data_IF_234712917519
#
_entry.id   IF_234712917519
#
_cell.length_a   1.000
_cell.length_b   1.000
_cell.length_c   1.000
_cell.angle_alpha   90.00
_cell.angle_beta   90.00
_cell.angle_gamma   90.00
#
_symmetry.space_group_name_H-M   'P 1'
#
loop_
_entity.id
_entity.type
_entity.pdbx_description
1 polymer ?
#
# COMPACT_ATOMS: atom_id res chain seq x y z
N UNK A 1 -14.95 -14.37 20.67
CA UNK A 1 -14.37 -13.64 21.09
C UNK A 1 -13.63 -14.17 22.53
N UNK A 2 -14.36 -14.60 23.16
CA UNK A 2 -13.23 -15.42 24.70
C UNK A 2 -12.75 -16.58 24.83
N UNK A 3 -12.85 -17.50 23.92
CA UNK A 3 -12.25 -18.50 23.79
C UNK A 3 -11.00 -18.59 22.88
N UNK A 4 -10.67 -17.72 22.07
CA UNK A 4 -9.57 -18.02 21.55
C UNK A 4 -8.17 -17.26 22.27
N UNK A 5 -8.92 -16.46 23.12
CA UNK A 5 -7.66 -15.74 24.15
C UNK A 5 -7.47 -16.82 25.57
N UNK A 6 -8.46 -17.24 25.82
CA UNK A 6 -8.65 -18.11 27.22
C UNK A 6 -7.17 -19.38 26.54
N UNK A 7 -7.32 -19.57 25.13
CA UNK A 7 -6.23 -20.86 24.66
C UNK A 7 -5.28 -19.93 24.35
N UNK A 8 -4.90 -18.81 24.81
CA UNK A 8 -2.91 -17.80 24.52
C UNK A 8 -3.21 -16.85 23.19
N UNK A 9 -4.20 -16.85 22.51
CA UNK A 9 -4.01 -16.62 21.30
C UNK A 9 -5.09 -15.02 20.95
N UNK A 10 -4.17 -13.54 20.52
CA UNK A 10 -4.78 -12.30 20.21
C UNK A 10 -5.76 -12.55 19.68
N UNK A 11 -6.42 -13.40 19.11
CA UNK A 11 -8.04 -13.27 18.28
C UNK A 11 -8.14 -14.82 17.78
N UNK A 12 -9.52 -15.18 16.67
CA UNK A 12 -9.93 -16.12 16.49
C UNK A 12 -9.14 -16.38 15.28
N UNK A 13 -8.91 -15.34 14.45
CA UNK A 13 -7.85 -15.51 13.31
C UNK A 13 -6.72 -16.52 13.44
N UNK A 14 -6.00 -15.66 14.59
CA UNK A 14 -4.36 -16.51 14.94
C UNK A 14 -5.09 -17.30 15.04
N UNK A 15 -5.85 -17.96 15.97
CA UNK A 15 -6.01 -19.26 16.58
C UNK A 15 -6.31 -19.97 15.54
N UNK A 16 -7.33 -19.59 14.45
CA UNK A 16 -8.06 -20.32 13.21
C UNK A 16 -6.30 -20.97 12.55
N UNK A 17 -5.64 -20.08 12.44
CA UNK A 17 -4.33 -20.03 11.66
C UNK A 17 -3.13 -21.03 11.90
N UNK A 18 -2.82 -20.81 13.80
CA UNK A 18 -2.30 -21.64 14.17
C UNK A 18 -2.73 -23.13 14.15
N UNK A 19 -3.69 -22.98 14.29
CA UNK A 19 -4.73 -24.57 14.31
C UNK A 19 -4.63 -25.14 12.90
N UNK A 20 -5.05 -24.86 11.95
CA UNK A 20 -4.21 -25.31 10.36
C UNK A 20 -2.76 -25.52 10.32
N UNK A 21 -2.33 -24.85 10.70
CA UNK A 21 -0.95 -25.32 10.88
C UNK A 21 -0.27 -26.60 11.85
N UNK A 22 -0.73 -26.70 13.07
CA UNK A 22 -0.78 -27.46 13.42
C UNK A 22 -1.71 -28.57 13.25
N UNK A 23 -2.23 -28.79 11.94
CA UNK A 23 -3.26 -30.09 11.74
C UNK A 23 -2.43 -30.49 10.87
N UNK A 24 -1.34 -30.53 10.49
CA UNK A 24 -0.59 -30.80 8.90
C UNK A 24 -1.04 -30.70 7.69
N UNK A 25 -2.09 -29.36 8.04
CA UNK A 25 -2.41 -28.43 6.66
C UNK A 25 -1.54 -27.79 6.84
N UNK A 26 -0.77 -27.65 6.06
CA UNK A 26 0.27 -26.06 5.52
C UNK A 26 -0.62 -25.04 5.73
N UNK A 27 0.19 -23.66 6.12
CA UNK A 27 -0.76 -22.57 5.57
C UNK A 27 -1.39 -22.64 4.30
N UNK A 28 -2.14 -22.93 4.21
CA UNK A 28 -2.56 -22.80 2.72
C UNK A 28 -1.84 -22.14 1.41
N UNK A 29 -1.20 -22.69 1.07
CA UNK A 29 0.32 -22.09 0.38
C UNK A 29 -1.26 -21.99 -1.20
N UNK A 30 -1.69 -20.71 -0.84
CA UNK A 30 -2.81 -20.15 -2.17
C UNK A 30 -1.82 -19.95 -3.24
N UNK A 31 -1.82 -21.58 -4.05
CA UNK A 31 -1.24 -21.16 -5.05
C UNK A 31 -1.66 -19.89 -5.89
N UNK A 32 -1.44 -19.11 -5.81
CA UNK A 32 -1.41 -17.76 -6.68
C UNK A 32 -1.68 -18.32 -7.93
N UNK A 33 -2.60 -18.72 -8.53
CA UNK A 33 -2.88 -18.98 -9.59
C UNK A 33 -2.25 -17.97 -11.02
N UNK A 34 -1.63 -18.72 -11.87
CA UNK A 34 -1.05 -18.20 -12.89
C UNK A 34 -2.62 -17.20 -13.88
N UNK A 35 -3.82 -17.71 -13.58
CA UNK A 35 -4.65 -16.44 -14.13
C UNK A 35 -4.70 -15.64 -13.26
N UNK A 36 -4.17 -15.06 -11.91
CA UNK A 36 -4.36 -13.50 -11.59
C UNK A 36 -3.52 -12.71 -12.22
N UNK A 37 -2.32 -13.04 -12.48
CA UNK A 37 -1.44 -12.24 -13.37
C UNK A 37 -2.19 -12.49 -15.18
N UNK A 38 -2.61 -13.10 -15.37
CA UNK A 38 -2.74 -13.24 -16.66
C UNK A 38 -4.42 -12.39 -16.70
N UNK A 39 -5.13 -11.61 -16.11
CA UNK A 39 -6.14 -11.02 -15.82
C UNK A 39 -5.92 -9.44 -16.05
N UNK A 40 -4.39 -9.37 -15.36
CA UNK A 40 -3.63 -7.97 -15.52
C UNK A 40 -2.38 -7.67 -16.29
N UNK A 41 -2.42 -8.90 -17.30
CA UNK A 41 -1.56 -8.55 -18.36
C UNK A 41 -2.16 -8.62 -19.75
N UNK A 42 -3.38 -8.58 -19.86
CA UNK A 42 -4.34 -9.13 -21.13
C UNK A 42 -4.61 -7.77 -21.66
N UNK A 43 -5.21 -6.48 -20.74
CA UNK A 43 -5.09 -5.37 -21.01
C UNK A 43 -4.74 -4.07 -20.79
N UNK A 44 -3.08 -4.25 -21.03
CA UNK A 44 -2.49 -3.02 -21.02
C UNK A 44 -2.41 -2.28 -19.50
N UNK A 45 -2.70 -2.46 -18.96
CA UNK A 45 -3.37 -1.56 -17.78
C UNK A 45 -2.03 -1.37 -16.41
N UNK A 46 -0.70 -2.69 -16.92
CA UNK A 46 0.40 -2.14 -15.65
C UNK A 46 1.50 -2.28 -16.90
N UNK A 47 2.17 -1.20 -16.48
CA UNK A 47 3.33 -1.16 -17.43
C UNK A 47 4.28 -1.68 -16.79
N UNK A 48 5.42 -1.89 -17.51
CA UNK A 48 6.83 -2.48 -16.86
C UNK A 48 7.21 -2.19 -15.51
N UNK A 49 6.91 -0.84 -15.93
CA UNK A 49 7.64 0.24 -14.88
C UNK A 49 7.01 0.35 -13.87
N UNK A 50 5.68 0.29 -13.65
CA UNK A 50 4.61 0.53 -12.39
C UNK A 50 5.40 -1.29 -11.68
N UNK A 51 5.20 -1.94 -12.77
CA UNK A 51 4.98 -3.63 -11.71
C UNK A 51 6.88 -3.51 -11.59
N UNK A 52 7.81 -2.92 -12.10
CA UNK A 52 9.16 -2.78 -11.87
C UNK A 52 8.82 -2.18 -10.11
N UNK A 53 8.40 -1.21 -9.74
CA UNK A 53 8.25 -0.21 -8.84
C UNK A 53 7.09 -0.78 -7.64
N UNK A 54 6.57 -1.43 -8.07
CA UNK A 54 5.37 -2.09 -7.26
C UNK A 54 6.72 -3.64 -6.69
N UNK A 55 7.13 -4.33 -7.34
CA UNK A 55 7.94 -5.35 -6.89
C UNK A 55 9.62 -4.68 -5.77
N UNK A 56 9.80 -3.43 -5.93
CA UNK A 56 10.75 -2.89 -5.45
C UNK A 56 10.03 -2.28 -3.93
N UNK A 57 9.13 -2.22 -4.07
CA UNK A 57 7.95 -1.20 -3.08
C UNK A 57 8.19 -2.82 -1.98
N UNK A 58 7.25 -3.75 -2.76
CA UNK A 58 7.27 -5.15 -1.54
C UNK A 58 8.05 -5.68 -1.23
N UNK A 59 9.36 -5.63 -2.00
CA UNK A 59 10.87 -6.14 -1.14
C UNK A 59 11.33 -4.85 -0.07
N UNK A 60 10.90 -3.39 -0.29
CA UNK A 60 11.35 -2.82 0.86
C UNK A 60 10.17 -3.00 2.38
N UNK A 61 8.51 -3.18 1.88
CA UNK A 61 8.08 -3.65 3.12
C UNK A 61 8.36 -4.86 3.60
N UNK A 62 8.78 -5.70 3.04
CA UNK A 62 9.18 -7.15 3.42
C UNK A 62 10.80 -7.20 4.44
N UNK A 63 11.47 -5.99 4.07
CA UNK A 63 12.42 -6.37 4.70
C UNK A 63 12.74 -5.33 5.64
N UNK A 64 12.04 -4.50 6.35
CA UNK A 64 11.42 -3.01 7.38
C UNK A 64 11.77 -4.17 8.05
N UNK A 65 11.63 -3.78 9.02
CA UNK A 65 11.47 -4.03 11.01
C UNK A 65 10.81 -2.58 11.50
N UNK A 66 11.18 -1.45 10.52
CA UNK A 66 9.94 -0.48 11.19
C UNK A 66 8.93 -0.12 10.42
N UNK A 67 8.01 0.84 10.68
CA UNK A 67 6.97 0.69 10.31
C UNK A 67 6.54 1.51 8.54
N UNK A 68 5.33 0.96 8.25
CA UNK A 68 4.86 1.44 7.11
C UNK A 68 3.91 2.59 7.47
N UNK A 69 4.01 4.21 6.60
CA UNK A 69 3.20 4.83 7.06
C UNK A 69 2.21 5.03 5.53
N UNK A 70 1.35 5.47 5.72
CA UNK A 70 0.12 5.33 4.12
C UNK A 70 -0.30 6.37 4.46
N UNK A 71 -0.63 7.19 3.86
CA UNK A 71 -1.01 8.69 3.71
C UNK A 71 -1.66 9.23 2.60
N UNK A 72 -3.26 9.48 2.52
CA UNK A 72 -3.97 9.68 1.61
C UNK A 72 -5.20 10.71 2.21
N UNK A 73 -5.35 11.95 1.15
CA UNK A 73 -6.39 12.66 1.33
C UNK A 73 -7.58 12.40 0.69
N UNK A 74 -9.24 12.93 1.34
CA UNK A 74 -10.52 12.71 0.74
C UNK A 74 -10.66 11.65 -0.08
N UNK A 75 -10.85 11.30 -1.26
CA UNK A 75 -10.89 9.83 -1.90
C UNK A 75 -9.88 9.11 -1.87
N UNK A 76 -8.67 9.99 -1.92
CA UNK A 76 -7.38 9.23 -1.97
C UNK A 76 -6.74 8.64 -0.62
N UNK A 77 -7.69 8.66 0.50
CA UNK A 77 -7.34 8.20 2.36
C UNK A 77 -7.89 7.08 2.10
N UNK A 78 -8.88 6.88 1.42
CA UNK A 78 -9.76 5.49 1.25
C UNK A 78 -9.20 4.45 0.42
N UNK A 79 -8.24 4.60 -0.94
CA UNK A 79 -7.41 4.02 -1.17
C UNK A 79 -5.96 3.18 -0.31
N UNK A 80 -5.56 4.34 0.89
CA UNK A 80 -4.68 4.12 1.80
C UNK A 80 -4.96 3.51 2.99
N UNK A 81 -6.45 3.61 3.25
CA UNK A 81 -6.94 2.95 3.94
C UNK A 81 -7.18 1.25 4.00
N UNK A 82 -7.40 1.12 2.65
CA UNK A 82 -7.94 -0.46 2.08
C UNK A 82 -6.24 -0.89 1.80
N UNK A 83 -5.10 -0.14 1.66
CA UNK A 83 -3.83 -0.80 1.75
C UNK A 83 -3.49 -0.84 3.31
N UNK A 84 -4.01 0.26 4.12
CA UNK A 84 -3.60 -0.13 5.15
C UNK A 84 -4.01 -1.39 6.07
N UNK A 85 -4.98 -1.87 5.64
CA UNK A 85 -6.30 -2.88 6.06
C UNK A 85 -5.21 -4.11 5.78
N UNK A 86 -5.07 -3.97 4.15
CA UNK A 86 -4.49 -5.31 3.64
C UNK A 86 -2.95 -5.97 4.48
N UNK A 87 -2.17 -4.73 4.52
CA UNK A 87 -0.84 -5.09 5.53
C UNK A 87 -0.72 -5.51 6.67
N UNK A 88 -2.27 -5.06 7.08
CA UNK A 88 -2.85 -4.99 9.06
C UNK A 88 -3.00 -6.66 8.56
N UNK A 89 -3.66 -7.28 8.10
CA UNK A 89 -3.73 -8.92 8.05
C UNK A 89 -2.49 -9.50 7.64
N UNK A 90 -1.81 -9.09 7.08
CA UNK A 90 -0.50 -10.01 6.54
C UNK A 90 0.65 -9.51 7.78
N UNK A 91 0.04 -9.08 8.87
CA UNK A 91 1.01 -8.47 10.11
C UNK A 91 1.98 -7.29 9.90
N UNK A 92 1.63 -7.00 9.00
CA UNK A 92 2.92 -5.48 9.14
C UNK A 92 2.21 -4.91 9.49
N UNK A 93 3.16 -3.96 10.91
CA UNK A 93 2.88 -2.73 11.29
C UNK A 93 2.95 -1.61 10.52
N UNK A 94 1.52 -0.75 10.16
CA UNK A 94 1.57 0.85 9.44
C UNK A 94 0.66 1.39 10.89
N UNK A 95 0.64 2.66 10.53
CA UNK A 95 0.28 4.33 10.53
C UNK A 95 -0.95 4.19 9.14
N UNK A 96 -1.93 4.40 8.99
CA UNK A 96 -3.04 5.17 8.41
C UNK A 96 -3.32 6.83 8.81
N UNK A 97 -3.06 7.57 8.14
CA UNK A 97 -3.57 8.99 8.06
C UNK A 97 -4.83 9.70 7.00
N UNK A 98 -5.67 9.99 7.24
CA UNK A 98 -6.15 10.20 6.34
C UNK A 98 -6.15 11.99 6.05
N UNK A 99 -5.44 13.02 6.59
CA UNK A 99 -5.14 14.00 6.51
C UNK A 99 -5.47 15.43 7.56
N UNK A 100 -6.90 14.37 8.39
CA UNK A 100 -7.32 14.83 9.44
C UNK A 100 -6.49 15.03 10.68
N UNK A 101 -5.86 14.06 10.97
CA UNK A 101 -4.83 14.24 11.93
C UNK A 101 -3.96 14.90 11.72
N UNK A 102 -3.57 15.58 13.23
CA UNK A 102 -2.00 16.18 13.36
C UNK A 102 -0.79 16.01 12.81
N UNK A 103 -0.32 16.82 12.14
CA UNK A 103 0.95 16.28 11.31
C UNK A 103 2.28 15.96 12.43
N UNK A 104 1.99 16.56 13.73
CA UNK A 104 2.83 15.47 14.86
C UNK A 104 2.75 14.02 15.05
N UNK A 105 1.58 13.18 14.21
CA UNK A 105 1.54 11.84 13.92
C UNK A 105 2.24 11.75 13.12
N UNK A 106 2.76 12.03 12.43
CA UNK A 106 3.84 11.73 10.53
C UNK A 106 5.34 11.84 12.12
N UNK A 107 5.27 13.20 12.43
CA UNK A 107 6.28 13.91 12.52
C UNK A 107 7.10 12.86 13.87
N UNK A 108 6.09 13.22 15.29
CA UNK A 108 6.72 11.87 16.04
C UNK A 108 6.95 10.69 15.93
N UNK A 109 6.83 9.78 14.56
CA UNK A 109 6.85 8.32 14.34
C UNK A 109 7.97 8.67 13.07
N UNK A 110 8.37 9.77 12.80
CA UNK A 110 9.20 9.38 11.75
C UNK A 110 10.38 8.78 11.61
N UNK A 111 10.72 8.35 12.85
CA UNK A 111 12.56 7.98 12.78
C UNK A 111 11.96 6.21 12.76
N UNK A 112 11.05 6.13 13.03
CA UNK A 112 10.41 4.33 13.67
C UNK A 112 9.10 4.12 12.14
N UNK A 113 9.84 4.89 10.97
CA UNK A 113 8.94 4.61 9.85
C UNK A 113 9.79 4.18 8.35
N UNK A 114 9.94 3.16 7.80
CA UNK A 114 11.00 2.79 7.16
C UNK A 114 10.77 2.74 5.40
N UNK A 115 9.08 2.62 5.89
CA UNK A 115 8.45 2.53 4.06
C UNK A 115 7.26 3.71 4.32
N UNK A 116 7.57 4.94 3.33
CA UNK A 116 6.02 5.82 3.68
C UNK A 116 5.59 5.72 1.70
N UNK A 117 4.37 5.41 2.05
CA UNK A 117 3.28 5.29 0.74
C UNK A 117 2.39 6.27 0.69
N UNK A 118 1.96 6.83 -0.54
CA UNK A 118 1.80 8.07 -0.96
C UNK A 118 0.41 8.04 -1.70
N UNK A 119 -0.68 8.48 -1.40
CA UNK A 119 -1.90 7.93 -2.32
C UNK A 119 -2.09 9.99 -3.14
N UNK A 120 -2.03 10.26 -3.88
CA UNK A 120 -2.67 11.41 -4.70
C UNK A 120 -2.36 11.63 -5.91
N UNK A 121 -3.96 11.50 -6.23
CA UNK A 121 -4.66 11.42 -7.50
C UNK A 121 -3.47 12.68 -8.37
N UNK A 122 -3.65 14.18 -8.20
CA UNK A 122 -2.95 14.88 -8.91
C UNK A 122 -1.50 15.05 -8.80
N UNK A 123 -1.39 14.37 -7.66
CA UNK A 123 0.47 14.19 -7.26
C UNK A 123 0.94 16.08 -6.78
N UNK A 124 0.05 16.38 -6.41
CA UNK A 124 0.11 17.84 -6.39
C UNK A 124 -0.01 18.57 -4.85
N UNK A 125 -0.72 17.74 -4.38
CA UNK A 125 -1.27 18.34 -3.14
C UNK A 125 -0.10 18.65 -2.57
N UNK A 126 -0.02 19.91 -1.50
CA UNK A 126 1.11 20.49 -0.84
C UNK A 126 1.12 19.93 0.37
N UNK A 127 0.01 19.43 1.28
CA UNK A 127 0.07 18.20 2.52
C UNK A 127 0.97 16.92 2.07
N UNK A 128 0.52 16.33 1.20
CA UNK A 128 1.23 15.16 0.24
C UNK A 128 2.62 14.93 0.44
N UNK A 129 2.89 16.73 -0.61
CA UNK A 129 4.13 17.10 -1.21
C UNK A 129 5.15 17.15 0.50
N UNK A 130 4.55 17.79 1.28
CA UNK A 130 5.65 17.99 2.30
C UNK A 130 5.73 17.13 2.92
N UNK A 131 4.98 15.94 3.41
CA UNK A 131 5.37 14.75 4.19
C UNK A 131 6.35 13.77 3.47
N UNK A 132 6.00 13.44 2.16
CA UNK A 132 6.85 12.60 1.40
C UNK A 132 8.55 13.84 1.15
N UNK A 133 8.26 14.71 1.27
CA UNK A 133 9.70 15.26 1.11
C UNK A 133 10.50 15.33 2.19
N UNK A 134 9.54 15.37 3.72
CA UNK A 134 10.14 15.02 5.53
C UNK A 134 10.45 14.09 5.02
N UNK A 135 9.94 12.59 4.50
CA UNK A 135 10.08 11.40 4.24
C UNK A 135 11.52 11.15 3.74
N UNK A 136 11.84 11.94 2.48
CA UNK A 136 12.86 11.31 1.62
C UNK A 136 13.95 12.24 2.72
N UNK A 137 14.10 13.31 2.84
CA UNK A 137 15.19 14.02 3.80
C UNK A 137 15.63 13.10 5.24
N UNK A 138 14.26 12.34 5.47
CA UNK A 138 14.85 11.23 7.17
C UNK A 138 15.23 9.97 5.60
N UNK A 139 15.57 9.71 4.66
CA UNK A 139 16.11 8.72 3.82
C UNK A 139 14.99 7.36 4.32
N UNK A 140 13.68 7.82 4.89
CA UNK A 140 13.02 6.78 4.09
C UNK A 140 12.80 6.42 2.74
N UNK A 141 12.40 5.18 2.52
CA UNK A 141 12.03 4.77 1.29
C UNK A 141 10.24 5.59 1.03
N UNK A 142 10.06 6.09 0.19
CA UNK A 142 8.95 6.64 -0.53
C UNK A 142 8.42 6.08 -1.79
N UNK A 143 6.93 5.86 -1.63
CA UNK A 143 6.59 5.59 -2.77
C UNK A 143 5.34 6.24 -3.19
N UNK A 144 4.78 6.66 -4.38
CA UNK A 144 3.54 7.76 -4.85
C UNK A 144 2.89 7.01 -5.59
N UNK A 145 1.19 7.12 -5.54
CA UNK A 145 0.31 6.44 -6.33
C UNK A 145 -0.04 7.68 -6.93
N UNK A 146 -0.07 8.71 -8.24
CA UNK A 146 -0.51 9.22 -8.74
C UNK A 146 -1.26 8.71 -10.45
N UNK A 147 -1.78 9.96 -10.61
CA UNK A 147 -2.53 9.77 -12.59
C UNK A 147 -1.55 10.78 -13.21
N UNK A 148 -0.51 11.25 -12.69
CA UNK A 148 0.16 12.33 -13.40
C UNK A 148 1.87 11.59 -13.39
N UNK A 149 2.62 10.76 -14.43
CA UNK A 149 3.77 10.48 -13.89
C UNK A 149 4.98 11.91 -13.74
N UNK A 150 4.35 12.91 -14.40
CA UNK A 150 5.21 13.99 -14.67
C UNK A 150 4.81 15.03 -13.24
N UNK A 151 4.13 14.40 -12.27
CA UNK A 151 3.72 15.78 -11.09
C UNK A 151 5.40 15.40 -10.03
N UNK A 152 4.99 16.41 -9.56
CA UNK A 152 6.31 17.16 -8.28
C UNK A 152 6.34 15.95 -7.41
N UNK A 153 5.28 15.41 -7.03
CA UNK A 153 5.54 13.76 -6.51
C UNK A 153 6.38 12.94 -6.87
N UNK A 154 6.60 12.47 -8.15
CA UNK A 154 8.14 11.97 -8.53
C UNK A 154 9.21 12.77 -8.16
N UNK A 155 9.43 13.81 -8.30
CA UNK A 155 10.54 14.82 -7.57
C UNK A 155 11.02 13.90 -5.73
N UNK A 156 10.26 14.06 -5.05
CA UNK A 156 10.14 13.11 -4.07
C UNK A 156 10.22 11.70 -3.87
N UNK A 157 9.50 10.99 -4.49
CA UNK A 157 9.54 9.41 -4.15
C UNK A 157 11.01 8.99 -5.20
N UNK A 158 11.13 7.74 -3.68
CA UNK A 158 12.11 6.60 -4.42
C UNK A 158 11.33 5.74 -5.94
N UNK A 159 9.99 5.67 -5.23
CA UNK A 159 9.16 5.03 -6.82
C UNK A 159 7.67 5.53 -7.08
N UNK A 160 7.23 5.51 -8.23
CA UNK A 160 5.91 5.90 -8.41
C UNK A 160 5.21 5.04 -9.03
N UNK A 161 3.89 4.80 -8.97
CA UNK A 161 3.19 4.06 -9.66
C UNK A 161 2.05 5.11 -10.31
N UNK A 162 2.64 5.17 -11.98
CA UNK A 162 1.74 6.20 -12.49
C UNK A 162 0.53 4.99 -12.94
N UNK A 163 -0.77 5.55 -12.58
CA UNK A 163 -2.75 5.35 -12.83
C UNK A 163 -3.11 6.11 -13.57
N UNK A 164 -2.77 5.45 -15.00
CA UNK A 164 -3.30 6.44 -15.85
C UNK A 164 -5.09 6.34 -15.87
N UNK A 165 -5.77 7.89 -15.86
CA UNK A 165 -6.98 8.15 -15.75
C UNK A 165 -7.46 9.53 -17.16
N UNK A 166 -7.68 8.98 -18.30
CA UNK A 166 -8.08 9.55 -19.63
C UNK A 166 -9.13 10.80 -18.84
N UNK A 167 -9.83 11.15 -17.85
CA UNK A 167 -10.46 11.93 -17.58
C UNK A 167 -9.38 13.03 -17.17
N UNK A 168 -10.12 14.60 -17.23
CA UNK A 168 -9.41 15.43 -16.37
C UNK A 168 -9.30 15.28 -15.08
N UNK A 169 -8.59 16.11 -14.11
CA UNK A 169 -8.33 16.30 -13.13
C UNK A 169 -9.59 17.17 -12.78
N UNK A 170 -10.45 16.69 -11.48
CA UNK A 170 -11.49 17.53 -11.61
C UNK A 170 -11.22 17.67 -9.62
N UNK A 171 -10.99 19.13 -9.38
CA UNK A 171 -10.58 19.44 -8.15
C UNK A 171 -12.05 19.17 -7.36
N UNK A 172 -13.32 19.26 -7.73
CA UNK A 172 -14.57 18.67 -7.12
C UNK A 172 -14.61 16.87 -6.70
N UNK A 173 -14.06 16.71 -7.50
CA UNK A 173 -13.95 14.85 -7.77
C UNK A 173 -15.31 14.33 -8.25
N UNK A 174 -16.06 15.31 -9.03
CA UNK A 174 -17.74 15.08 -9.33
C UNK A 174 -17.67 14.07 -10.73
N UNK A 175 -16.43 14.31 -11.31
CA UNK A 175 -16.59 13.24 -12.94
C UNK A 175 -16.02 12.03 -12.43
N UNK A 176 -16.63 10.87 -12.89
CA UNK A 176 -16.50 9.50 -13.14
C UNK A 176 -14.75 9.54 -13.14
N UNK A 177 -14.26 8.83 -12.87
CA UNK A 177 -12.58 8.40 -12.63
C UNK A 177 -12.41 7.09 -12.91
N UNK A 178 -11.68 6.38 -13.74
CA UNK A 178 -10.66 4.76 -13.23
C UNK A 178 -9.55 5.06 -12.26
N UNK A 179 -8.87 6.16 -11.91
CA UNK A 179 -8.01 6.22 -11.40
C UNK A 179 -8.26 5.36 -9.90
N UNK A 180 -9.29 5.71 -9.33
CA UNK A 180 -9.06 4.97 -7.83
C UNK A 180 -9.47 3.10 -8.09
N UNK A 181 -10.22 2.95 -8.90
CA UNK A 181 -10.64 1.27 -9.25
C UNK A 181 -8.74 0.68 -9.77
N UNK A 182 -8.58 1.12 -10.95
CA UNK A 182 -7.13 1.07 -11.34
C UNK A 182 -5.67 1.02 -10.03
N UNK A 183 -5.95 1.95 -8.94
CA UNK A 183 -5.47 2.23 -7.86
C UNK A 183 -5.70 0.75 -7.12
N UNK A 184 -6.69 0.41 -6.95
CA UNK A 184 -7.21 -1.00 -6.16
C UNK A 184 -6.36 -1.72 -6.74
N UNK A 185 -6.29 -2.12 -8.50
CA UNK A 185 -5.85 -2.97 -8.88
C UNK A 185 -4.38 -3.10 -8.47
N UNK A 186 -3.67 -1.88 -8.31
CA UNK A 186 -2.10 -1.91 -8.12
C UNK A 186 -1.80 -2.32 -6.44
N UNK A 187 -2.55 -1.79 -5.80
CA UNK A 187 -2.74 -2.30 -4.73
C UNK A 187 -2.57 -3.76 -4.56
N UNK A 188 -3.68 -4.33 -5.05
CA UNK A 188 -3.77 -5.73 -4.93
C UNK A 188 -2.55 -6.85 -6.03
N UNK A 189 -2.02 -5.80 -6.98
CA UNK A 189 -0.44 -6.35 -7.33
C UNK A 189 0.40 -5.88 -6.18
N UNK A 190 0.90 -4.91 -5.49
CA UNK A 190 1.72 -4.75 -4.44
C UNK A 190 1.05 -6.14 -3.05
N UNK A 191 0.50 -6.62 -3.15
CA UNK A 191 0.28 -7.69 -2.19
C UNK A 191 0.44 -8.78 -2.61
N UNK A 192 0.16 -8.73 -3.81
CA UNK A 192 0.74 -10.31 -4.61
C UNK A 192 2.12 -9.96 -4.68
N UNK A 193 3.09 -9.22 -4.89
CA UNK A 193 4.37 -9.52 -4.96
C UNK A 193 5.22 -9.55 -4.10
N UNK A 194 4.24 -8.61 -3.13
CA UNK A 194 4.65 -8.75 -1.15
C UNK A 194 4.82 -10.83 -1.01
N UNK A 195 3.16 -11.14 -0.80
CA UNK A 195 3.02 -12.17 -0.84
C UNK A 195 3.91 -13.36 -1.59
N UNK A 196 4.37 -13.54 -2.55
CA UNK A 196 5.80 -13.95 -3.39
C UNK A 196 6.59 -13.99 -2.59
N UNK A 197 6.85 -13.10 -1.92
CA UNK A 197 8.21 -13.02 -1.28
C UNK A 197 8.52 -13.45 -0.24
N UNK A 198 7.63 -13.32 0.35
CA UNK A 198 7.32 -13.98 1.96
C UNK A 198 7.09 -15.79 2.12
N UNK A 199 6.86 -16.11 1.00
CA UNK A 199 6.59 -17.51 0.94
C UNK A 199 7.52 -18.47 -0.01
N UNK A 200 9.18 -17.45 -0.65
CA UNK A 200 9.80 -17.73 -1.53
C UNK A 200 11.10 -17.90 -0.34
#
# INVERSE_FOLDING_TARGET
MRLSRKLGYNGFIEMYYKLLGAAGKGTPVYELNEGFLSHFAGDGNVSMENYRSLRLAAQRIHKTDQMVFIYGMGFSSIMAEYLAKKLLVLGIKCIFSDGADSIGVFENNLEDIGVFIAFSRSGRSPYVLNRVKMAEENSVFTMGFTNDGASPLKEYCSCVIEVPDDNPLDDRNMKPTLFFSKTITMIELLIYEYYQISIG
#
